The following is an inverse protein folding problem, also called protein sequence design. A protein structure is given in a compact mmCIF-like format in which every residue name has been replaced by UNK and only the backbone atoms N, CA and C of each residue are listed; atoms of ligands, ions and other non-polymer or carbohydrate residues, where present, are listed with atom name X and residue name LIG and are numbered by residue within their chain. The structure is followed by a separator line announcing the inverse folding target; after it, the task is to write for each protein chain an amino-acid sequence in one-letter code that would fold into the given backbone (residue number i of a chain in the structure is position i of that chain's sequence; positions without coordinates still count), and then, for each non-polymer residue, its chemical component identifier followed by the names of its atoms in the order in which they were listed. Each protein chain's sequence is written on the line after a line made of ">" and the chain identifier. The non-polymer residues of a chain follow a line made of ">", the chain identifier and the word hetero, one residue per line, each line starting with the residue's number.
data_IF_887918986441
#
_entry.id   IF_887918986441
#
_cell.length_a   1.000
_cell.length_b   1.000
_cell.length_c   1.000
_cell.angle_alpha   90.00
_cell.angle_beta   90.00
_cell.angle_gamma   90.00
#
_symmetry.space_group_name_H-M   'P 1'
#
loop_
_entity.id
_entity.type
_entity.pdbx_description
1 polymer ?
#
# COMPACT_ATOMS: atom_id res chain seq x y z
N UNK A 1 -20.24 -5.46 2.81
CA UNK A 1 -19.81 -6.65 3.04
C UNK A 1 -18.59 -6.34 4.10
N UNK A 2 -18.05 -6.84 4.70
CA UNK A 2 -16.74 -6.22 5.35
C UNK A 2 -15.63 -6.63 4.24
N UNK A 3 -14.90 -6.20 4.53
CA UNK A 3 -13.50 -6.47 3.45
C UNK A 3 -12.97 -7.50 3.72
N UNK A 4 -12.65 -8.54 2.59
CA UNK A 4 -11.93 -10.12 2.53
C UNK A 4 -10.74 -10.18 2.77
N UNK A 5 -10.34 -9.60 3.86
CA UNK A 5 -9.32 -9.72 4.33
C UNK A 5 -8.99 -10.30 5.62
N UNK A 6 -7.79 -11.41 5.84
CA UNK A 6 -7.68 -12.20 6.77
C UNK A 6 -7.65 -11.47 8.30
N UNK A 7 -9.02 -12.26 8.64
CA UNK A 7 -9.33 -12.10 10.44
C UNK A 7 -9.06 -10.36 10.01
N UNK A 8 -10.84 -9.40 9.62
CA UNK A 8 -10.85 -8.22 9.46
C UNK A 8 -11.33 -7.72 10.56
N UNK A 9 -11.51 -8.31 11.85
CA UNK A 9 -11.70 -7.80 12.92
C UNK A 9 -10.41 -7.60 13.55
N UNK A 10 -8.93 -7.80 13.43
CA UNK A 10 -7.56 -7.32 13.52
C UNK A 10 -7.25 -6.65 12.83
N UNK A 11 -7.99 -6.08 11.77
CA UNK A 11 -7.46 -4.54 11.00
C UNK A 11 -7.78 -3.36 12.08
N UNK A 12 -7.29 -2.08 11.86
CA UNK A 12 -7.56 -1.25 12.43
C UNK A 12 -7.07 -0.02 11.67
N UNK A 13 -7.83 0.99 11.01
CA UNK A 13 -6.85 1.97 10.65
C UNK A 13 -6.85 3.45 12.03
N UNK A 14 -5.54 4.16 11.96
CA UNK A 14 -4.94 4.83 12.94
C UNK A 14 -4.76 5.95 12.30
N UNK A 15 -5.42 7.15 12.75
CA UNK A 15 -5.46 8.36 12.81
C UNK A 15 -6.28 8.92 12.96
N UNK A 16 -6.01 10.28 12.98
CA UNK A 16 -6.97 11.58 13.66
C UNK A 16 -8.30 12.36 12.87
N UNK A 17 -9.19 12.27 13.06
CA UNK A 17 -10.29 13.36 12.75
C UNK A 17 -11.08 11.89 11.51
N UNK A 18 -11.79 12.90 10.70
CA UNK A 18 -12.73 11.63 9.70
C UNK A 18 -12.06 11.20 8.10
N UNK A 19 -10.64 11.60 8.34
CA UNK A 19 -10.14 11.46 7.18
C UNK A 19 -8.63 9.94 8.10
N UNK A 20 -8.53 9.99 9.08
CA UNK A 20 -7.85 8.95 9.49
C UNK A 20 -6.52 8.78 8.74
N UNK A 21 -5.96 9.73 8.64
CA UNK A 21 -4.50 10.19 8.22
C UNK A 21 -3.56 10.58 9.56
N UNK A 22 -2.07 10.22 9.02
CA UNK A 22 -1.44 10.67 9.96
C UNK A 22 0.27 11.67 9.43
N UNK A 23 0.98 12.15 9.99
CA UNK A 23 1.91 12.88 9.16
C UNK A 23 3.01 11.61 8.60
N UNK A 24 3.54 11.52 8.29
CA UNK A 24 4.32 10.28 7.78
C UNK A 24 5.45 10.24 8.74
N UNK A 25 6.11 11.09 9.25
CA UNK A 25 6.91 11.20 10.60
C UNK A 25 6.65 10.55 11.48
N UNK A 26 5.37 10.39 11.81
CA UNK A 26 4.95 9.07 12.78
C UNK A 26 4.98 8.23 12.57
N UNK A 27 4.94 7.30 11.36
CA UNK A 27 5.00 6.25 11.18
C UNK A 27 5.97 4.97 11.82
N UNK A 28 6.84 5.78 11.78
CA UNK A 28 7.92 5.02 12.20
C UNK A 28 7.39 4.87 13.89
N UNK A 29 7.13 5.56 14.72
CA UNK A 29 6.58 5.78 16.18
C UNK A 29 5.65 4.46 16.27
N UNK A 30 4.95 4.12 15.21
CA UNK A 30 3.87 2.83 15.70
C UNK A 30 4.48 1.53 15.75
N UNK A 31 5.66 1.35 14.90
CA UNK A 31 6.28 -0.02 14.46
C UNK A 31 6.61 -1.08 15.86
N UNK A 32 6.70 -0.02 16.97
CA UNK A 32 7.55 -0.91 17.83
C UNK A 32 6.11 -1.15 19.46
N UNK A 33 4.61 -0.96 18.55
CA UNK A 33 3.95 -1.20 19.79
C UNK A 33 3.13 -2.38 19.73
N UNK A 34 3.33 -3.14 21.40
CA UNK A 34 3.33 -4.71 21.82
C UNK A 34 1.63 -4.52 21.21
N UNK A 35 0.58 -3.64 20.98
CA UNK A 35 -0.56 -3.91 20.27
C UNK A 35 -0.75 -4.42 19.18
N UNK A 36 0.35 -4.06 18.78
CA UNK A 36 0.55 -3.68 16.93
C UNK A 36 1.60 -5.52 16.14
N UNK A 37 1.21 -6.58 15.61
CA UNK A 37 1.52 -7.22 14.88
C UNK A 37 2.23 -6.63 13.82
N UNK A 38 1.06 -5.77 13.12
CA UNK A 38 2.22 -4.79 11.76
C UNK A 38 1.69 -3.92 11.91
N UNK A 39 2.28 -2.79 11.05
CA UNK A 39 1.96 -1.58 10.72
C UNK A 39 2.09 -1.43 9.18
N UNK A 40 0.76 -0.39 8.09
CA UNK A 40 1.24 -0.62 6.74
C UNK A 40 0.74 0.72 6.31
N UNK A 41 1.04 1.25 5.40
CA UNK A 41 0.29 2.63 4.71
C UNK A 41 0.04 2.42 3.41
N UNK A 42 -0.68 3.66 2.88
CA UNK A 42 -0.82 4.21 1.67
C UNK A 42 -0.79 5.37 1.57
N UNK A 43 -0.20 5.87 0.10
CA UNK A 43 -0.38 7.56 -0.14
C UNK A 43 -1.44 8.27 -0.80
N UNK A 44 -2.81 7.51 -0.96
CA UNK A 44 -3.75 7.86 -1.42
C UNK A 44 -3.69 6.59 -3.05
N UNK A 45 -5.19 7.37 -3.32
CA UNK A 45 -5.08 6.84 -5.02
C UNK A 45 -4.42 8.44 -5.77
N UNK A 46 -4.28 7.88 -7.13
CA UNK A 46 -3.39 9.10 -7.97
C UNK A 46 -3.89 8.60 -9.56
N UNK A 47 -4.26 9.85 -9.96
CA UNK A 47 -4.12 10.03 -11.60
C UNK A 47 -2.59 9.73 -12.51
N UNK A 48 -2.57 8.79 -13.28
CA UNK A 48 -1.45 8.80 -13.56
C UNK A 48 -1.25 8.30 -15.30
N UNK A 49 -0.48 8.68 -16.21
CA UNK A 49 -0.48 7.93 -17.71
C UNK A 49 0.21 6.77 -18.03
N UNK A 50 -0.31 5.88 -18.72
CA UNK A 50 0.40 4.72 -18.91
C UNK A 50 0.32 4.59 -20.33
N UNK A 51 1.51 4.24 -21.15
CA UNK A 51 2.11 3.87 -21.90
C UNK A 51 2.45 2.35 -21.82
N UNK A 52 2.48 1.83 -23.29
CA UNK A 52 3.48 0.59 -23.95
C UNK A 52 4.10 0.41 -25.35
N UNK A 53 4.69 -0.01 -25.50
CA UNK A 53 5.07 -0.13 -26.79
C UNK A 53 4.18 -0.77 -28.13
N UNK A 54 3.50 0.01 -28.92
CA UNK A 54 2.71 0.28 -29.85
C UNK A 54 1.24 0.51 -29.72
N UNK A 55 1.15 0.72 -28.25
CA UNK A 55 -0.16 1.72 -27.89
C UNK A 55 -0.49 2.64 -27.61
N UNK A 56 -1.85 3.52 -27.63
CA UNK A 56 -1.46 4.43 -27.18
C UNK A 56 -1.75 4.70 -25.84
N UNK A 57 -1.33 5.89 -25.57
CA UNK A 57 -1.08 6.25 -23.54
C UNK A 57 -3.00 6.26 -23.28
N UNK A 58 -2.93 5.87 -22.14
CA UNK A 58 -4.03 5.55 -21.65
C UNK A 58 -3.92 5.96 -19.85
N UNK A 59 -5.21 7.08 -19.47
CA UNK A 59 -5.16 7.19 -17.84
C UNK A 59 -5.26 5.62 -17.43
N UNK A 60 -4.64 5.80 -16.02
CA UNK A 60 -4.80 4.82 -15.18
C UNK A 60 -4.84 5.25 -13.52
N UNK A 61 -5.33 4.72 -12.51
CA UNK A 61 -5.03 5.27 -11.22
C UNK A 61 -4.18 4.28 -10.57
N UNK A 62 -2.95 4.72 -9.84
CA UNK A 62 -2.28 4.48 -9.09
C UNK A 62 -2.27 4.69 -7.71
N UNK A 63 -1.82 3.68 -6.55
CA UNK A 63 -1.82 3.28 -5.59
C UNK A 63 -0.75 3.25 -4.88
N UNK A 64 0.12 4.30 -3.82
CA UNK A 64 1.33 4.05 -3.41
C UNK A 64 0.90 3.13 -2.24
N UNK A 65 1.84 2.52 -1.77
CA UNK A 65 1.78 1.49 -0.86
C UNK A 65 3.37 1.03 -0.29
N UNK A 66 3.26 0.85 1.19
CA UNK A 66 4.43 0.53 2.01
C UNK A 66 5.12 -0.79 1.42
N UNK A 67 5.95 -1.35 2.09
CA UNK A 67 6.67 -2.75 2.08
C UNK A 67 5.06 -3.75 2.92
N UNK A 68 4.73 -3.17 3.77
CA UNK A 68 4.28 -4.03 4.90
C UNK A 68 3.06 -4.00 4.22
N UNK A 69 2.18 -3.47 3.29
CA UNK A 69 0.59 -2.98 3.27
C UNK A 69 -0.17 -4.39 2.73
N UNK A 70 0.78 -5.66 1.08
CA UNK A 70 -0.08 -6.63 1.09
C UNK A 70 0.07 -8.04 2.42
N UNK A 71 1.11 -7.63 3.48
CA UNK A 71 1.11 -8.53 4.14
C UNK A 71 0.58 -8.55 5.52
N UNK A 72 0.35 -7.25 5.84
CA UNK A 72 -0.85 -6.66 7.01
C UNK A 72 -1.83 -7.11 6.09
N UNK A 73 -2.32 -7.04 5.39
CA UNK A 73 -3.76 -7.15 5.33
C UNK A 73 -3.89 -8.56 4.86
N UNK A 74 -2.91 -9.77 4.69
CA UNK A 74 -3.03 -11.33 4.33
C UNK A 74 -3.36 -11.41 3.02
N UNK A 75 -2.61 -10.61 2.27
CA UNK A 75 -3.37 -10.56 0.49
C UNK A 75 -1.79 -11.50 0.16
N UNK A 76 -2.08 -12.81 -0.28
CA UNK A 76 -1.38 -13.57 -1.32
C UNK A 76 -1.31 -13.00 -3.01
N UNK A 77 -0.52 -13.12 -3.70
CA UNK A 77 -0.09 -12.45 -4.93
C UNK A 77 -1.07 -13.95 -6.07
N UNK A 78 -1.60 -13.35 -6.49
CA UNK A 78 -2.36 -14.09 -7.94
C UNK A 78 -1.14 -14.89 -8.51
N UNK A 79 0.14 -13.58 -8.80
CA UNK A 79 1.13 -13.74 -9.77
C UNK A 79 2.08 -13.35 -9.48
N UNK A 80 3.26 -13.39 -9.00
CA UNK A 80 4.72 -12.89 -8.90
C UNK A 80 4.62 -13.06 -7.67
N UNK A 81 5.50 -11.31 -7.02
CA UNK A 81 5.70 -11.18 -5.21
C UNK A 81 5.25 -9.67 -5.53
N UNK A 82 5.25 -9.18 -3.77
CA UNK A 82 4.82 -7.94 -3.43
C UNK A 82 6.58 -7.35 -3.49
N UNK A 83 6.59 -6.57 -3.78
CA UNK A 83 7.67 -5.58 -4.02
C UNK A 83 8.79 -5.73 -2.62
N UNK A 84 10.29 -5.08 -3.25
CA UNK A 84 11.16 -5.59 -2.45
C UNK A 84 11.84 -4.06 -1.77
N UNK A 85 12.53 -4.38 -0.44
CA UNK A 85 13.22 -3.19 -0.04
C UNK A 85 13.80 -2.24 -1.16
N UNK A 86 14.63 -2.64 -1.67
CA UNK A 86 15.11 -2.31 -2.63
C UNK A 86 14.25 -1.05 -3.89
N UNK A 87 13.24 -1.83 -4.55
CA UNK A 87 12.37 -1.02 -4.79
C UNK A 87 11.31 0.24 -4.22
N UNK A 88 11.34 0.22 -2.76
CA UNK A 88 10.90 1.13 -1.83
C UNK A 88 11.71 1.89 -1.68
N UNK A 89 13.08 1.96 -1.90
CA UNK A 89 14.13 3.26 -2.05
C UNK A 89 13.94 4.35 -2.86
N UNK A 90 14.20 5.63 -2.47
CA UNK A 90 14.68 6.79 -3.44
C UNK A 90 15.18 6.29 -4.46
N UNK A 91 14.53 6.39 -5.64
CA UNK A 91 15.53 5.93 -6.70
C UNK A 91 15.64 4.76 -7.15
N UNK A 92 15.11 3.80 -6.49
CA UNK A 92 15.17 2.21 -6.44
C UNK A 92 14.70 1.70 -7.86
N UNK A 93 14.70 0.53 -8.36
CA UNK A 93 13.91 0.04 -9.25
C UNK A 93 12.33 0.17 -9.49
N UNK A 94 12.10 0.90 -11.05
CA UNK A 94 10.62 1.30 -10.70
C UNK A 94 9.61 -0.55 -11.05
N UNK A 95 8.75 -0.60 -10.43
CA UNK A 95 8.22 -1.87 -10.07
C UNK A 95 6.86 -1.48 -10.17
N UNK A 96 5.58 -2.09 -10.93
CA UNK A 96 4.41 -1.88 -10.47
C UNK A 96 3.78 -3.36 -9.83
N UNK A 97 2.87 -3.49 -9.38
CA UNK A 97 1.34 -4.36 -9.45
C UNK A 97 0.72 -4.36 -9.95
N UNK A 98 -0.15 -5.33 -10.64
CA UNK A 98 -1.16 -5.08 -11.48
C UNK A 98 -2.51 -5.42 -10.61
N UNK A 99 -3.90 -4.05 -10.32
CA UNK A 99 -4.90 -5.29 -9.91
C UNK A 99 -5.57 -6.21 -11.08
N UNK A 100 -6.41 -7.23 -10.14
CA UNK A 100 -6.60 -8.19 -11.25
C UNK A 100 -7.49 -8.34 -12.57
N UNK A 101 -8.07 -7.24 -12.18
CA UNK A 101 -9.22 -6.52 -13.14
C UNK A 101 -8.14 -6.08 -14.51
N UNK A 102 -7.64 -4.96 -14.02
CA UNK A 102 -6.67 -4.34 -15.43
C UNK A 102 -5.88 -5.71 -15.87
N UNK A 103 -5.21 -6.38 -15.18
CA UNK A 103 -3.95 -7.28 -15.99
C UNK A 103 -5.25 -8.32 -16.81
N UNK A 104 -6.59 -8.34 -16.53
CA UNK A 104 -7.40 -9.47 -17.63
C UNK A 104 -7.58 -8.40 -18.64
N UNK A 105 -8.12 -7.43 -18.52
CA UNK A 105 -8.18 -6.67 -19.49
C UNK A 105 -7.01 -5.78 -20.14
N UNK A 106 -5.76 -5.94 -19.85
CA UNK A 106 -4.84 -5.36 -20.78
C UNK A 106 -3.82 -6.22 -21.58
N UNK A 107 -3.98 -7.09 -20.48
CA UNK A 107 -2.87 -8.41 -20.80
C UNK A 107 -3.65 -9.94 -21.15
N UNK A 108 -4.81 -9.60 -21.28
CA UNK A 108 -5.43 -10.86 -21.49
C UNK A 108 -5.75 -11.65 -20.89
N UNK A 109 -5.00 -11.64 -19.23
CA UNK A 109 -5.15 -12.96 -18.33
C UNK A 109 -3.61 -13.35 -18.65
N UNK A 110 -2.70 -13.22 -19.74
CA UNK A 110 -1.83 -13.86 -19.82
C UNK A 110 -0.46 -13.92 -18.94
N UNK A 111 0.39 -14.92 -18.42
CA UNK A 111 1.36 -14.74 -17.15
C UNK A 111 2.54 -14.24 -17.76
N UNK A 112 2.88 -13.89 -18.88
CA UNK A 112 3.69 -13.45 -19.91
C UNK A 112 3.82 -11.65 -19.40
N UNK A 113 2.97 -10.99 -18.84
CA UNK A 113 2.68 -9.62 -18.25
C UNK A 113 3.44 -9.60 -17.08
N UNK A 114 4.08 -10.54 -16.52
CA UNK A 114 4.78 -10.72 -15.21
C UNK A 114 6.21 -10.65 -16.24
N UNK A 115 7.43 -9.91 -15.63
CA UNK A 115 8.49 -9.48 -16.11
C UNK A 115 8.55 -8.64 -17.07
N UNK A 116 7.28 -8.11 -17.91
CA UNK A 116 7.70 -7.70 -18.38
C UNK A 116 7.65 -6.10 -18.11
N UNK A 117 7.30 -4.79 -19.27
CA UNK A 117 7.70 -3.56 -19.00
C UNK A 117 6.60 -2.69 -19.19
N UNK A 118 5.76 -1.34 -18.67
CA UNK A 118 5.05 -0.21 -19.07
C UNK A 118 5.64 1.04 -18.93
N UNK A 119 5.22 1.92 -19.31
CA UNK A 119 5.71 3.20 -18.68
C UNK A 119 4.66 3.83 -17.78
N UNK A 120 4.99 4.76 -16.51
CA UNK A 120 4.05 5.33 -15.98
C UNK A 120 4.41 7.02 -16.01
N UNK A 121 3.78 8.04 -16.48
CA UNK A 121 4.14 9.29 -16.54
C UNK A 121 5.82 8.81 -17.03
N UNK A 122 6.38 8.51 -18.07
CA UNK A 122 7.21 8.55 -18.80
C UNK A 122 8.43 7.60 -18.30
N UNK A 123 7.96 7.04 -16.85
CA UNK A 123 8.69 6.26 -16.57
C UNK A 123 8.66 4.39 -16.57
N UNK A 124 9.53 3.94 -17.10
CA UNK A 124 9.78 2.52 -17.33
C UNK A 124 9.79 1.37 -15.92
N UNK A 125 8.50 0.89 -15.96
CA UNK A 125 8.12 0.04 -14.70
C UNK A 125 7.83 -1.10 -14.82
N UNK A 126 8.68 -2.06 -14.00
CA UNK A 126 8.60 -4.09 -14.36
C UNK A 126 6.94 -4.35 -13.78
N UNK A 127 6.25 -5.13 -14.33
CA UNK A 127 5.36 -5.80 -13.47
C UNK A 127 6.26 -6.63 -13.30
N UNK A 128 5.98 -6.89 -11.30
CA UNK A 128 6.31 -7.73 -10.32
C UNK A 128 5.26 -8.68 -9.87
N UNK A 129 3.94 -7.99 -10.31
CA UNK A 129 3.19 -9.26 -9.78
C UNK A 129 1.21 -8.79 -10.26
N UNK A 130 0.56 -9.61 -9.59
CA UNK A 130 -0.80 -9.20 -9.93
C UNK A 130 -1.76 -9.88 -8.88
N UNK A 131 -2.69 -8.98 -8.14
CA UNK A 131 -3.21 -9.18 -7.20
C UNK A 131 -4.24 -9.96 -7.33
N UNK A 132 -4.64 -10.83 -6.17
CA UNK A 132 -5.71 -12.03 -6.55
C UNK A 132 -7.19 -11.24 -7.09
N UNK A 133 -8.06 -11.94 -7.70
CA UNK A 133 -9.31 -11.84 -8.29
C UNK A 133 -10.23 -11.28 -7.29
N UNK A 134 -10.34 -11.64 -6.16
CA UNK A 134 -10.79 -11.51 -4.66
C UNK A 134 -10.22 -10.21 -3.82
N UNK A 135 -9.31 -9.89 -3.84
CA UNK A 135 -8.87 -8.23 -3.56
C UNK A 135 -9.57 -7.48 -3.60
N UNK A 136 -10.12 -6.69 -3.04
CA UNK A 136 -10.66 -5.39 -3.05
C UNK A 136 -10.65 -4.25 -2.40
N UNK A 137 -10.48 -3.17 -2.86
CA UNK A 137 -10.15 -2.13 -1.70
C UNK A 137 -11.16 -0.69 -1.92
N UNK A 138 -11.00 0.19 -0.57
CA UNK A 138 -11.67 1.15 -0.64
C UNK A 138 -11.96 1.90 -1.81
N UNK A 139 -10.86 2.20 -2.27
CA UNK A 139 -10.88 3.23 -3.63
C UNK A 139 -10.12 2.33 -4.75
N UNK A 140 -10.83 2.56 -5.73
CA UNK A 140 -10.85 1.87 -7.14
C UNK A 140 -8.96 1.94 -7.46
N UNK A 141 -8.36 1.52 -8.22
CA UNK A 141 -6.77 1.48 -8.96
C UNK A 141 -6.62 0.56 -9.61
N UNK A 142 -5.68 0.93 -10.48
CA UNK A 142 -5.22 -0.18 -11.69
C UNK A 142 -3.71 -1.10 -11.27
N UNK A 143 -2.98 -0.01 -10.62
CA UNK A 143 -1.46 -0.24 -10.42
C UNK A 143 -1.43 0.21 -8.92
N UNK A 144 -0.63 -0.97 -8.32
CA UNK A 144 0.05 -0.59 -7.23
C UNK A 144 1.47 0.12 -7.47
N UNK A 145 1.85 1.18 -6.57
CA UNK A 145 3.42 1.35 -7.26
C UNK A 145 4.21 1.73 -5.81
N UNK A 146 5.37 1.39 -5.34
CA UNK A 146 6.16 1.64 -4.12
C UNK A 146 6.11 3.20 -3.44
N UNK A 147 5.71 3.12 -2.37
CA UNK A 147 5.74 4.56 -1.61
C UNK A 147 6.98 4.55 -0.83
N UNK A 148 7.70 5.30 -1.15
CA UNK A 148 8.82 5.54 -0.27
C UNK A 148 8.59 6.48 0.83
N UNK A 149 8.81 5.75 2.51
CA UNK A 149 8.96 6.77 3.35
C UNK A 149 9.95 8.06 3.89
N UNK A 150 11.01 7.51 3.48
CA UNK A 150 11.56 9.17 3.49
C UNK A 150 11.20 9.70 2.77
N UNK A 151 10.78 10.21 1.22
CA UNK A 151 10.32 10.73 0.59
C UNK A 151 8.78 11.02 1.53
N UNK A 152 8.31 10.78 1.98
CA UNK A 152 6.96 11.47 2.51
C UNK A 152 7.20 11.75 4.08
N UNK A 153 8.32 11.71 4.38
CA UNK A 153 8.56 12.33 5.61
C UNK A 153 9.28 13.87 5.10
N UNK A 154 10.20 13.92 3.98
CA UNK A 154 10.73 15.10 3.54
C UNK A 154 9.94 15.68 3.36
N UNK A 155 8.60 15.07 2.07
CA UNK A 155 7.89 15.91 1.63
C UNK A 155 6.48 16.07 2.81
N UNK A 156 6.72 16.28 3.97
CA UNK A 156 5.54 16.09 5.18
C UNK A 156 4.11 15.84 5.18
N UNK A 157 4.11 14.88 3.64
CA UNK A 157 3.14 14.06 3.36
C UNK A 157 2.06 13.59 4.84
N UNK A 158 0.33 13.43 4.38
CA UNK A 158 0.18 12.59 5.70
C UNK A 158 -0.19 11.11 5.26
N UNK A 159 -0.20 10.37 5.41
CA UNK A 159 -0.17 9.12 5.19
C UNK A 159 -1.79 8.48 5.64
N UNK A 160 -2.26 6.95 5.07
CA UNK A 160 -3.63 6.27 5.53
C UNK A 160 -2.75 5.61 6.01
N UNK A 161 -2.69 5.03 7.64
CA UNK A 161 -2.46 3.99 8.08
C UNK A 161 -3.33 3.19 8.75
N UNK A 162 -2.74 1.77 8.94
CA UNK A 162 -3.68 1.00 9.43
C UNK A 162 -2.70 -0.26 9.85
N UNK A 163 -2.99 -0.84 11.04
CA UNK A 163 -2.32 -2.10 11.43
C UNK A 163 -3.39 -3.44 12.15
N UNK A 164 -2.42 -3.96 11.53
CA UNK A 164 -3.10 -5.57 12.45
C UNK A 164 -2.82 -5.58 13.71
N UNK A 165 -3.95 -5.89 14.82
CA UNK A 165 -3.42 -6.10 16.09
C UNK A 165 -3.07 -7.47 16.79
N UNK A 166 -1.65 -7.72 17.47
CA UNK A 166 -1.72 -8.75 18.16
C UNK A 166 -2.99 -9.63 18.43
N UNK A 167 -3.02 -10.73 18.31
CA UNK A 167 -4.29 -11.78 18.58
C UNK A 167 -4.89 -11.68 19.91
N UNK A 168 -3.71 -11.10 20.94
CA UNK A 168 -4.39 -11.11 22.33
C UNK A 168 -4.78 -9.82 22.62
N UNK A 169 -4.85 -8.84 22.06
CA UNK A 169 -5.17 -7.29 22.47
C UNK A 169 -6.70 -6.68 21.43
N UNK A 170 -7.56 -6.46 22.62
CA UNK A 170 -8.49 -6.10 21.74
C UNK A 170 -8.52 -4.16 21.33
N UNK A 171 -9.37 -4.10 20.46
CA UNK A 171 -9.05 -2.84 19.62
C UNK A 171 -9.47 -1.21 20.85
N UNK A 172 -10.27 -1.28 22.26
CA UNK A 172 -10.16 -0.56 23.25
C UNK A 172 -8.57 -0.51 23.88
N UNK A 173 -8.03 -1.56 23.86
CA UNK A 173 -6.83 -1.81 24.45
C UNK A 173 -5.61 -1.32 23.62
N UNK A 174 -5.64 -1.56 22.60
CA UNK A 174 -4.63 -1.19 21.19
C UNK A 174 -4.80 0.91 21.29
N UNK A 175 -6.18 1.08 21.29
CA UNK A 175 -6.76 2.61 21.34
C UNK A 175 -6.02 3.44 21.92
N UNK A 176 -5.81 3.18 23.53
CA UNK A 176 -4.73 3.52 24.74
C UNK A 176 -3.87 3.97 24.04
N UNK A 177 -2.86 2.26 23.84
CA UNK A 177 -1.27 2.38 23.94
C UNK A 177 -1.14 3.28 22.29
N UNK A 178 -1.62 3.30 21.17
CA UNK A 178 -1.66 4.42 20.21
C UNK A 178 -2.10 5.57 20.50
N UNK A 179 -2.57 5.68 21.50
CA UNK A 179 -3.24 7.01 22.02
C UNK A 179 -1.82 7.76 22.55
N UNK A 180 -1.57 7.16 23.55
CA UNK A 180 -0.39 7.49 24.42
C UNK A 180 1.17 7.29 23.35
N UNK A 181 1.54 6.56 22.97
CA UNK A 181 2.58 7.17 21.88
C UNK A 181 2.21 7.68 20.82
N UNK A 182 0.97 8.21 20.42
CA UNK A 182 1.09 9.21 19.99
C UNK A 182 0.62 11.05 21.07
N UNK A 183 0.40 11.11 22.01
CA UNK A 183 0.69 12.61 22.56
C UNK A 183 1.82 12.45 23.38
N UNK A 184 3.24 11.47 23.51
CA UNK A 184 4.32 11.25 23.84
C UNK A 184 4.80 12.15 22.80
N UNK A 185 4.99 11.82 21.51
CA UNK A 185 6.06 12.75 20.55
C UNK A 185 4.78 13.49 19.96
N UNK A 186 3.48 14.11 20.39
CA UNK A 186 3.52 15.65 20.01
C UNK A 186 4.11 16.70 21.34
N UNK A 187 4.56 16.36 22.13
CA UNK A 187 5.27 17.06 22.91
C UNK A 187 6.90 16.82 22.68
N UNK A 188 7.17 15.96 22.30
CA UNK A 188 8.79 15.93 21.88
C UNK A 188 9.32 16.04 20.66
#
# INVERSE_FOLDING_TARGET
>A
APLPFAQPNRLVSIGKGPELIVPARWYGALHDLPALQSVAYWTGASAANMASPGKPTAPVTTMGVGESYLPTLGVHMALGRNFSAAELQRHGPRAVILSYGFWRQRYAGRDAALGSTLQVDGHTCTIVGVLPKRYRWIVPFDLLVPANLHQAIEQKWNLSVFARLHASIGVRQAGVQINERLQQWLQA
#
